data_IF_912982810924
#
_entry.id   IF_912982810924
#
_cell.length_a   1.000
_cell.length_b   1.000
_cell.length_c   1.000
_cell.angle_alpha   90.00
_cell.angle_beta   90.00
_cell.angle_gamma   90.00
#
_symmetry.space_group_name_H-M   'P 1'
#
loop_
_entity.id
_entity.type
_entity.pdbx_description
1 polymer ?
#
# COMPACT_ATOMS: atom_id res chain seq x y z
N UNK A 1 -3.33 8.71 18.75
CA UNK A 1 -2.52 7.03 18.56
C UNK A 1 -3.15 6.15 17.77
N UNK A 2 -3.97 5.92 17.35
CA UNK A 2 -5.12 4.68 17.18
C UNK A 2 -4.44 4.29 15.38
N UNK A 3 -4.51 5.77 14.79
CA UNK A 3 -4.16 5.87 13.19
C UNK A 3 -2.21 5.44 12.89
N UNK A 4 -1.22 6.62 14.16
CA UNK A 4 -0.03 6.31 14.20
C UNK A 4 0.18 4.86 14.34
N UNK A 5 -0.10 3.96 15.27
CA UNK A 5 0.17 2.91 15.61
C UNK A 5 -0.39 1.64 14.81
N UNK A 6 -1.74 2.28 13.77
CA UNK A 6 -1.96 1.33 12.31
C UNK A 6 -1.04 1.27 11.33
N UNK A 7 -0.45 2.87 11.33
CA UNK A 7 0.43 3.26 10.19
C UNK A 7 2.33 2.78 10.67
N UNK A 8 2.16 2.64 11.50
CA UNK A 8 3.61 2.00 12.12
C UNK A 8 3.41 0.33 12.06
N UNK A 9 2.25 -0.40 12.39
CA UNK A 9 2.58 -1.61 12.45
C UNK A 9 2.47 -2.28 10.76
N UNK A 10 1.52 -1.06 10.03
CA UNK A 10 1.97 -1.58 8.67
C UNK A 10 3.05 -1.42 7.85
N UNK A 11 3.80 -0.14 7.93
CA UNK A 11 5.22 -0.51 8.11
C UNK A 11 5.96 -0.98 8.35
N UNK A 12 5.75 -1.46 9.52
CA UNK A 12 6.88 -3.00 9.95
C UNK A 12 6.30 -3.82 9.26
N UNK A 13 5.26 -4.23 8.72
CA UNK A 13 4.88 -5.42 8.29
C UNK A 13 6.00 -5.43 6.57
N UNK A 14 5.48 -4.44 6.04
CA UNK A 14 6.51 -4.31 4.92
C UNK A 14 7.58 -4.49 4.71
N UNK A 15 8.40 -4.45 5.97
CA UNK A 15 10.01 -4.63 6.12
C UNK A 15 10.49 -5.71 6.52
N UNK A 16 9.61 -6.59 6.90
CA UNK A 16 9.81 -8.18 7.29
C UNK A 16 10.57 -8.64 6.23
N UNK A 17 11.78 -9.45 6.56
CA UNK A 17 12.43 -10.78 5.77
C UNK A 17 11.70 -11.48 4.86
N UNK A 18 11.67 -11.85 3.31
CA UNK A 18 10.57 -12.13 3.12
C UNK A 18 9.09 -11.56 2.75
N UNK A 19 8.92 -10.30 3.24
CA UNK A 19 8.08 -9.18 2.61
C UNK A 19 7.60 -9.39 0.87
N UNK A 20 6.34 -9.74 0.16
CA UNK A 20 6.19 -9.60 -0.99
C UNK A 20 5.58 -8.24 -0.78
N UNK A 21 5.62 -7.35 -0.10
CA UNK A 21 4.43 -5.95 -0.14
C UNK A 21 6.13 -5.25 -1.49
N UNK A 22 5.45 -4.33 -2.05
CA UNK A 22 6.26 -3.55 -2.96
C UNK A 22 6.88 -2.29 -2.04
N UNK A 23 8.30 -1.76 -2.44
CA UNK A 23 8.64 -0.98 -1.63
C UNK A 23 8.28 0.30 -2.65
N UNK A 24 8.28 2.02 -2.07
CA UNK A 24 8.53 2.67 -3.07
C UNK A 24 8.88 2.77 -4.38
N UNK A 25 9.99 2.12 -4.32
CA UNK A 25 11.32 2.20 -5.40
C UNK A 25 10.28 0.95 -6.91
N UNK A 26 9.59 0.21 -6.27
CA UNK A 26 8.67 -0.39 -7.36
C UNK A 26 7.65 0.25 -7.98
N UNK A 27 7.44 1.46 -7.61
CA UNK A 27 6.07 2.05 -8.16
C UNK A 27 5.90 3.04 -9.02
N UNK A 28 5.50 2.97 -10.01
CA UNK A 28 5.41 4.06 -11.13
C UNK A 28 5.08 5.26 -10.59
N UNK A 29 5.69 5.97 -9.85
CA UNK A 29 5.11 7.18 -9.19
C UNK A 29 4.39 8.25 -10.05
N UNK A 30 4.71 8.40 -11.22
CA UNK A 30 3.72 9.75 -11.76
C UNK A 30 2.11 9.03 -12.25
N UNK A 31 1.85 7.62 -11.64
CA UNK A 31 1.01 7.04 -11.97
C UNK A 31 0.06 6.86 -10.92
N UNK A 32 0.75 6.98 -9.34
CA UNK A 32 0.05 7.38 -8.30
C UNK A 32 -0.64 8.15 -8.03
N UNK A 33 -1.75 8.36 -7.70
CA UNK A 33 -3.08 9.60 -7.34
C UNK A 33 -3.18 9.51 -6.12
N UNK A 34 -3.21 10.31 -5.20
CA UNK A 34 -3.88 10.37 -4.07
C UNK A 34 -5.00 10.89 -3.96
N UNK A 35 -6.36 10.48 -3.09
CA UNK A 35 -7.34 10.97 -3.75
C UNK A 35 -8.07 10.64 -1.56
N UNK A 36 -9.34 11.77 -1.80
CA UNK A 36 -9.48 11.92 -0.39
C UNK A 36 -11.22 11.00 -0.80
N UNK A 37 -11.79 10.47 -1.94
CA UNK A 37 -12.91 9.78 -2.07
C UNK A 37 -12.37 8.24 -2.12
N UNK A 38 -13.11 7.31 -1.97
CA UNK A 38 -12.93 5.73 -1.94
C UNK A 38 -13.25 5.75 -3.54
N UNK A 39 -12.50 5.11 -4.32
CA UNK A 39 -12.63 4.83 -5.48
C UNK A 39 -13.77 3.04 -5.72
N UNK A 40 -14.98 3.15 -5.48
CA UNK A 40 -15.43 1.75 -5.42
C UNK A 40 -16.16 1.27 -6.93
N UNK A 41 -15.51 2.19 -7.67
CA UNK A 41 -16.01 1.30 -9.15
C UNK A 41 -14.59 0.88 -9.75
N UNK A 42 -13.79 0.63 -8.87
CA UNK A 42 -12.30 -0.56 -9.32
C UNK A 42 -12.27 -1.26 -8.90
N UNK A 43 -12.67 -2.33 -9.74
CA UNK A 43 -12.78 -3.91 -9.31
C UNK A 43 -11.49 -4.38 -8.52
N UNK A 44 -11.50 -4.69 -7.53
CA UNK A 44 -10.11 -5.68 -6.84
C UNK A 44 -9.65 -6.68 -7.50
N UNK A 45 -8.81 -6.60 -8.46
CA UNK A 45 -7.96 -7.63 -9.05
C UNK A 45 -7.25 -8.52 -7.93
N UNK A 46 -6.56 -10.10 -8.46
CA UNK A 46 -5.81 -10.76 -7.98
C UNK A 46 -4.44 -9.99 -8.01
N UNK A 47 -3.57 -10.01 -6.54
CA UNK A 47 -2.43 -9.78 -6.70
C UNK A 47 -1.41 -10.09 -8.07
N UNK A 48 -0.92 -9.02 -8.78
CA UNK A 48 0.36 -9.49 -9.71
C UNK A 48 1.42 -10.15 -9.27
N UNK A 49 1.65 -11.50 -9.74
CA UNK A 49 2.51 -12.59 -9.30
C UNK A 49 3.98 -11.92 -9.31
#
# INVERSE_FOLDING_TARGET
EALASAVAHGAAAVQLAGSLMPTPADLDLPSVVTTSDVPLDRALSEPAP
#
